data_IF_321033028510
#
_entry.id   IF_321033028510
#
_cell.length_a   1.000
_cell.length_b   1.000
_cell.length_c   1.000
_cell.angle_alpha   90.00
_cell.angle_beta   90.00
_cell.angle_gamma   90.00
#
_symmetry.space_group_name_H-M   'P 1'
#
loop_
_entity.id
_entity.type
_entity.pdbx_description
1 polymer ?
#
# COMPACT_ATOMS: atom_id res chain seq x y z
N UNK A 1 8.67 3.40 -6.64
CA UNK A 1 9.05 3.67 -5.48
C UNK A 1 10.48 3.11 -5.35
N UNK A 2 10.78 3.79 -3.74
CA UNK A 2 11.87 3.77 -3.33
C UNK A 2 12.08 2.43 -2.45
N UNK A 3 13.30 1.88 -2.50
CA UNK A 3 13.25 0.25 -1.27
C UNK A 3 13.23 1.15 0.11
N UNK A 4 12.23 0.58 0.89
CA UNK A 4 12.64 0.73 2.56
C UNK A 4 13.75 -0.17 3.31
N UNK A 5 14.20 1.14 4.26
CA UNK A 5 15.59 0.38 4.94
C UNK A 5 14.51 0.29 5.88
N UNK A 6 15.61 -0.26 6.92
CA UNK A 6 15.50 -1.30 8.24
C UNK A 6 14.94 0.09 8.99
N UNK A 7 15.14 1.26 9.40
CA UNK A 7 14.76 2.25 10.51
C UNK A 7 13.45 2.43 9.54
N UNK A 8 12.90 2.38 8.53
CA UNK A 8 11.36 2.79 8.25
C UNK A 8 10.74 1.87 8.34
N UNK A 9 10.97 0.37 8.30
CA UNK A 9 10.54 -0.99 8.30
C UNK A 9 10.07 -1.07 10.04
N UNK A 10 11.17 -0.81 10.97
CA UNK A 10 10.47 -0.87 12.35
C UNK A 10 9.54 -0.11 13.31
N UNK A 11 9.24 1.35 12.39
CA UNK A 11 8.13 1.97 13.10
C UNK A 11 6.94 1.61 12.65
N UNK A 12 6.81 1.10 11.06
CA UNK A 12 5.63 0.50 10.70
C UNK A 12 5.25 -0.61 11.39
N UNK A 13 6.27 -1.69 11.48
CA UNK A 13 6.05 -2.85 12.36
C UNK A 13 5.52 -2.63 13.71
N UNK A 14 5.61 -1.57 14.72
CA UNK A 14 5.65 -1.57 15.64
C UNK A 14 3.91 -1.08 15.61
N UNK A 15 3.52 -0.15 14.93
CA UNK A 15 2.12 0.24 14.35
C UNK A 15 1.38 -0.97 14.31
N UNK A 16 2.10 -1.90 13.05
CA UNK A 16 1.36 -3.08 13.19
C UNK A 16 0.77 -4.21 14.47
N UNK A 17 1.91 -3.61 15.12
CA UNK A 17 1.25 -4.53 16.49
C UNK A 17 2.44 -6.12 16.22
N UNK A 18 3.37 -5.68 15.31
CA UNK A 18 4.14 -7.02 15.32
C UNK A 18 5.92 -6.53 15.58
N UNK A 19 6.11 -7.79 16.81
CA UNK A 19 7.75 -6.97 17.25
C UNK A 19 8.54 -7.62 16.17
N UNK A 20 9.59 -6.68 15.85
CA UNK A 20 10.55 -6.50 14.84
C UNK A 20 11.76 -5.89 15.64
N UNK A 21 12.97 -7.01 15.58
CA UNK A 21 14.39 -6.29 15.76
C UNK A 21 15.43 -6.15 14.94
N UNK A 22 15.85 -5.52 14.97
CA UNK A 22 17.12 -5.07 14.04
C UNK A 22 17.77 -5.96 12.61
N UNK A 23 17.89 -7.70 13.56
CA UNK A 23 18.12 -8.36 12.64
C UNK A 23 16.94 -8.71 11.24
N UNK A 24 16.07 -8.92 12.21
CA UNK A 24 14.56 -8.91 11.50
C UNK A 24 13.87 -7.89 10.25
N UNK A 25 14.64 -6.59 10.85
CA UNK A 25 14.17 -5.61 9.99
C UNK A 25 15.14 -5.66 8.48
N UNK A 26 15.90 -6.02 8.65
CA UNK A 26 17.50 -5.93 7.95
C UNK A 26 17.06 -6.91 7.09
N UNK A 27 16.38 -8.31 7.19
CA UNK A 27 15.94 -9.55 6.29
C UNK A 27 14.61 -8.53 5.67
N UNK A 28 13.38 -7.95 6.23
CA UNK A 28 12.88 -7.49 5.45
C UNK A 28 12.66 -6.28 4.41
N UNK A 29 14.22 -5.53 4.48
CA UNK A 29 14.26 -4.91 3.74
C UNK A 29 15.01 -5.23 2.39
N UNK A 30 15.80 -6.22 3.28
CA UNK A 30 16.58 -7.23 1.87
C UNK A 30 15.46 -8.33 1.36
N UNK A 31 14.22 -8.80 1.45
CA UNK A 31 13.48 -9.92 0.92
C UNK A 31 12.45 -8.79 0.27
N UNK A 32 12.05 -7.31 0.62
CA UNK A 32 11.06 -6.72 0.07
C UNK A 32 11.73 -5.97 -1.25
N UNK A 33 12.99 -5.22 -0.95
CA UNK A 33 13.67 -4.79 -1.98
C UNK A 33 12.96 -5.20 -3.56
N UNK A 34 13.63 -6.01 -4.46
CA UNK A 34 12.96 -6.76 -5.08
C UNK A 34 11.70 -6.26 -6.03
N UNK A 35 10.71 -6.48 -4.95
CA UNK A 35 8.85 -6.05 -5.15
C UNK A 35 9.16 -4.56 -5.48
N UNK A 36 9.75 -3.32 -4.47
CA UNK A 36 9.88 -2.19 -5.00
C UNK A 36 10.57 -1.02 -5.92
N UNK A 37 11.58 -2.17 -6.08
CA UNK A 37 12.49 -1.91 -7.63
C UNK A 37 12.05 -2.39 -8.95
N UNK A 38 10.76 -3.59 -8.70
CA UNK A 38 9.96 -4.30 -9.98
C UNK A 38 8.33 -3.38 -10.18
N UNK A 39 8.68 -2.33 -9.13
CA UNK A 39 7.19 -1.96 -8.90
C UNK A 39 6.86 -0.67 -9.84
N UNK A 40 6.42 -0.95 -11.18
CA UNK A 40 5.65 0.34 -11.96
C UNK A 40 4.33 0.58 -11.39
N UNK A 41 4.21 2.00 -10.57
CA UNK A 41 2.89 2.18 -9.76
C UNK A 41 1.94 2.26 -11.39
N UNK A 42 0.95 1.15 -11.50
CA UNK A 42 0.18 1.80 -12.63
C UNK A 42 -0.80 2.95 -11.98
N UNK A 43 -0.53 4.27 -12.39
CA UNK A 43 -1.10 5.14 -12.09
C UNK A 43 -2.26 5.01 -13.60
N UNK A 44 -3.46 4.17 -13.09
CA UNK A 44 -4.64 3.95 -13.62
C UNK A 44 -4.93 5.01 -13.05
N UNK A 45 -5.82 6.08 -13.73
CA UNK A 45 -6.99 6.83 -13.18
C UNK A 45 -7.86 6.59 -13.08
N UNK A 46 -8.10 6.01 -11.45
CA UNK A 46 -9.21 5.43 -11.14
C UNK A 46 -11.03 6.03 -11.72
N UNK A 47 -11.53 5.63 -12.45
CA UNK A 47 -12.69 5.91 -13.23
C UNK A 47 -13.24 7.44 -11.94
N UNK A 48 -13.20 7.02 -11.30
CA UNK A 48 -13.76 8.04 -9.74
C UNK A 48 -12.58 9.54 -9.91
N UNK A 49 -11.93 9.83 -10.88
CA UNK A 49 -11.05 10.47 -10.87
C UNK A 49 -11.61 12.23 -11.28
N UNK A 50 -12.50 11.35 -12.45
CA UNK A 50 -13.57 12.32 -13.32
C UNK A 50 -14.62 12.39 -12.78
N UNK A 51 -15.31 11.71 -11.64
CA UNK A 51 -16.34 11.97 -11.00
C UNK A 51 -16.85 11.59 -9.86
N UNK A 52 -16.41 12.29 -8.93
CA UNK A 52 -16.88 11.57 -7.27
C UNK A 52 -18.54 11.20 -7.07
N UNK A 53 -19.32 12.14 -7.45
CA UNK A 53 -20.81 12.07 -7.90
C UNK A 53 -21.22 10.89 -8.62
N UNK A 54 -20.36 9.72 -9.39
CA UNK A 54 -21.10 9.10 -9.94
C UNK A 54 -20.61 7.75 -9.48
N UNK A 55 -20.03 7.49 -8.44
CA UNK A 55 -19.24 6.39 -7.60
C UNK A 55 -20.73 6.41 -6.77
N UNK A 56 -21.28 6.99 -5.49
CA UNK A 56 -21.88 7.36 -4.99
C UNK A 56 -23.32 6.77 -5.55
N UNK A 57 -24.01 7.26 -7.09
CA UNK A 57 -25.37 6.68 -7.18
C UNK A 57 -25.08 5.15 -7.90
N UNK A 58 -24.02 4.52 -8.57
CA UNK A 58 -23.47 3.45 -8.65
C UNK A 58 -24.11 2.86 -7.57
N UNK A 59 -23.44 3.13 -6.37
CA UNK A 59 -23.57 2.30 -4.90
C UNK A 59 -25.28 2.44 -4.50
N UNK A 60 -25.34 3.60 -4.53
CA UNK A 60 -27.23 3.82 -4.36
C UNK A 60 -27.68 2.59 -5.06
N UNK A 61 -27.78 2.62 -6.00
CA UNK A 61 -28.52 1.74 -7.56
C UNK A 61 -28.28 0.41 -7.22
N UNK A 62 -27.62 0.11 -6.04
CA UNK A 62 -27.13 -1.21 -6.25
C UNK A 62 -27.77 -1.75 -5.17
N UNK A 63 -28.27 -1.30 -4.20
CA UNK A 63 -29.22 -1.39 -3.08
C UNK A 63 -30.81 -1.04 -2.93
N UNK A 64 -31.16 -0.99 -4.08
CA UNK A 64 -32.07 -0.49 -4.49
C UNK A 64 -33.12 -1.63 -5.37
N UNK A 65 -33.01 -3.34 -5.11
CA UNK A 65 -33.63 -3.92 -5.66
C UNK A 65 -33.93 -4.50 -4.35
#
# INVERSE_FOLDING_TARGET
MTRPTPEEIKPIAQIAGVPVDDEIATRISNAIGPAFEGFAAIAGTLPFDLEPAGHVLAQTRKVSK
#
